data_IF_188666474215
#
_entry.id   IF_188666474215
#
_cell.length_a   1.000
_cell.length_b   1.000
_cell.length_c   1.000
_cell.angle_alpha   90.00
_cell.angle_beta   90.00
_cell.angle_gamma   90.00
#
_symmetry.space_group_name_H-M   'P 1'
#
loop_
_entity.id
_entity.type
_entity.pdbx_description
1 polymer ?
#
# COMPACT_ATOMS: atom_id res chain seq x y z
N UNK A 1 -43.77 11.63 15.32
CA UNK A 1 -43.28 10.56 15.39
C UNK A 1 -41.58 10.26 15.69
N UNK A 2 -41.11 10.38 16.94
CA UNK A 2 -39.92 10.30 17.86
C UNK A 2 -39.31 9.03 17.02
N UNK A 3 -38.60 9.39 16.73
CA UNK A 3 -37.62 7.61 16.21
C UNK A 3 -36.44 7.64 17.23
N UNK A 4 -36.89 7.47 18.58
CA UNK A 4 -35.85 6.67 19.79
C UNK A 4 -34.70 5.75 18.60
N UNK A 5 -33.03 6.35 18.74
CA UNK A 5 -32.59 5.25 18.46
C UNK A 5 -31.78 4.93 19.39
N UNK A 6 -32.20 3.55 19.69
CA UNK A 6 -31.77 2.08 20.39
C UNK A 6 -30.12 1.79 20.46
N UNK A 7 -29.22 2.70 21.23
CA UNK A 7 -27.83 1.82 21.81
C UNK A 7 -28.33 0.72 21.98
N UNK A 8 -27.98 -0.43 21.08
CA UNK A 8 -27.01 -1.75 21.38
C UNK A 8 -25.88 -1.82 22.25
N UNK A 9 -25.75 -2.19 23.31
CA UNK A 9 -24.32 -2.58 24.09
C UNK A 9 -23.42 -3.32 23.31
N UNK A 10 -22.46 -2.92 22.57
CA UNK A 10 -21.32 -3.62 21.75
C UNK A 10 -20.44 -4.12 22.57
N UNK A 11 -20.10 -4.76 24.13
CA UNK A 11 -19.46 -5.39 24.73
C UNK A 11 -19.77 -6.59 25.31
N UNK A 12 -20.06 -7.59 25.23
CA UNK A 12 -20.50 -9.14 26.15
C UNK A 12 -18.92 -8.95 26.75
N UNK A 13 -19.05 -8.61 27.84
CA UNK A 13 -17.50 -8.96 28.96
C UNK A 13 -16.75 -10.76 29.31
N UNK A 14 -17.64 -11.35 28.26
CA UNK A 14 -16.89 -12.61 28.58
C UNK A 14 -15.84 -13.46 27.56
N UNK A 15 -14.54 -12.71 27.20
CA UNK A 15 -13.36 -12.60 26.86
C UNK A 15 -12.47 -12.75 28.48
N UNK A 16 -12.73 -13.58 29.91
CA UNK A 16 -11.65 -13.99 30.81
C UNK A 16 -10.99 -15.41 29.96
N UNK A 17 -10.16 -14.93 29.13
CA UNK A 17 -8.62 -15.63 28.42
C UNK A 17 -7.75 -15.33 29.41
N UNK A 18 -7.44 -16.74 30.05
CA UNK A 18 -6.01 -16.92 31.21
C UNK A 18 -4.92 -16.44 30.30
N UNK A 19 -4.71 -14.34 30.69
CA UNK A 19 -3.42 -14.58 30.54
C UNK A 19 -2.01 -14.32 31.93
N UNK A 20 -1.66 -14.70 31.22
CA UNK A 20 -0.17 -15.14 32.44
C UNK A 20 -0.16 -14.28 33.20
N UNK A 21 0.04 -14.26 34.75
CA UNK A 21 -0.11 -13.10 35.99
C UNK A 21 0.60 -12.46 36.24
N UNK A 22 1.79 -12.14 35.05
CA UNK A 22 3.22 -11.13 35.34
C UNK A 22 3.51 -10.90 34.33
N UNK A 23 2.10 -10.20 33.30
CA UNK A 23 2.43 -8.78 32.78
C UNK A 23 1.61 -7.70 33.40
N UNK A 24 1.94 -7.37 34.54
CA UNK A 24 2.21 -6.18 34.89
C UNK A 24 2.39 -5.10 34.00
N UNK A 25 1.48 -4.43 33.20
CA UNK A 25 2.10 -3.10 32.52
C UNK A 25 2.24 -2.23 34.13
N UNK A 26 3.29 -2.32 34.72
CA UNK A 26 3.61 -1.25 35.61
C UNK A 26 3.56 0.46 34.69
N UNK A 27 2.22 0.56 34.83
CA UNK A 27 2.35 2.43 34.87
C UNK A 27 2.85 2.74 35.73
N UNK A 28 4.23 3.00 35.63
CA UNK A 28 5.38 4.16 36.32
C UNK A 28 4.67 5.39 36.45
N UNK A 29 4.41 6.07 37.50
CA UNK A 29 3.89 7.48 37.38
C UNK A 29 4.85 8.36 36.75
N UNK A 30 4.84 9.26 36.13
CA UNK A 30 5.63 9.81 34.89
C UNK A 30 6.75 10.85 35.77
N UNK A 31 7.52 9.92 36.42
CA UNK A 31 8.48 10.81 36.31
C UNK A 31 9.29 10.44 35.34
N UNK A 32 9.77 12.19 34.82
CA UNK A 32 10.15 12.71 33.70
C UNK A 32 10.89 12.24 32.91
N UNK A 33 10.49 10.88 32.16
CA UNK A 33 10.88 10.15 30.93
C UNK A 33 10.41 11.55 29.93
N UNK A 34 11.33 12.09 29.52
CA UNK A 34 11.76 13.01 28.15
C UNK A 34 11.23 12.20 27.15
N UNK A 35 9.77 12.50 26.76
CA UNK A 35 9.14 11.45 25.43
C UNK A 35 10.55 11.70 24.42
N UNK A 36 11.17 10.32 23.85
CA UNK A 36 12.32 10.20 23.37
C UNK A 36 11.35 10.40 21.93
N UNK A 37 11.92 12.41 21.35
CA UNK A 37 11.64 12.50 20.28
C UNK A 37 11.83 11.54 19.23
N UNK A 38 11.05 11.23 18.26
CA UNK A 38 11.16 10.44 17.02
C UNK A 38 12.25 10.82 16.41
N UNK A 39 13.23 12.07 16.91
CA UNK A 39 14.25 12.63 15.90
C UNK A 39 15.56 11.59 15.84
N UNK A 40 15.80 10.46 16.37
CA UNK A 40 16.90 9.21 15.80
C UNK A 40 16.55 8.58 14.51
N UNK A 41 15.18 8.84 14.56
CA UNK A 41 14.71 8.09 13.17
C UNK A 41 14.75 8.83 12.02
N UNK A 42 14.86 10.23 12.27
CA UNK A 42 15.00 10.90 11.13
C UNK A 42 16.02 12.10 11.10
N UNK A 43 17.08 11.48 11.95
CA UNK A 43 18.03 11.82 12.25
C UNK A 43 19.40 11.90 10.80
N UNK A 44 20.09 13.09 10.47
CA UNK A 44 21.00 13.17 9.23
C UNK A 44 19.99 13.45 7.91
N UNK A 45 18.60 13.76 7.87
CA UNK A 45 17.42 14.00 6.90
C UNK A 45 16.85 15.39 6.85
N UNK A 46 16.56 15.93 6.08
CA UNK A 46 15.78 17.24 5.78
C UNK A 46 14.65 16.80 4.82
N UNK A 47 13.29 17.70 4.67
CA UNK A 47 12.41 17.67 4.67
C UNK A 47 12.33 18.08 3.00
N UNK A 48 12.02 18.09 2.11
CA UNK A 48 11.67 18.83 0.87
C UNK A 48 10.28 19.49 0.65
N UNK A 49 9.95 20.79 1.50
CA UNK A 49 8.63 21.13 0.93
C UNK A 49 7.95 21.01 -0.09
N UNK A 50 8.56 21.04 -1.36
CA UNK A 50 8.21 21.43 -2.54
C UNK A 50 7.84 20.01 -2.87
N UNK A 51 8.09 18.74 -2.39
CA UNK A 51 7.54 17.45 -2.79
C UNK A 51 6.09 17.37 -2.98
N UNK A 52 6.06 16.68 -4.26
CA UNK A 52 4.45 16.45 -4.55
C UNK A 52 4.80 14.74 -5.33
N UNK A 53 4.57 13.66 -4.81
CA UNK A 53 4.67 12.20 -5.05
C UNK A 53 3.31 11.63 -4.93
N UNK A 54 2.81 10.95 -6.33
CA UNK A 54 1.92 9.93 -5.78
C UNK A 54 2.82 8.54 -6.11
N UNK A 55 2.87 7.88 -5.24
CA UNK A 55 3.72 6.53 -5.50
C UNK A 55 2.92 5.65 -5.61
N UNK A 56 3.07 4.62 -6.87
CA UNK A 56 2.51 3.20 -7.05
C UNK A 56 3.20 2.35 -6.48
N UNK A 57 2.74 1.58 -5.37
CA UNK A 57 3.42 0.42 -5.48
C UNK A 57 3.04 -1.10 -5.78
N UNK A 58 3.51 -1.74 -6.93
CA UNK A 58 3.08 -2.95 -7.32
C UNK A 58 3.56 -3.85 -7.37
N UNK A 59 3.26 -5.41 -7.32
CA UNK A 59 4.01 -6.53 -7.37
C UNK A 59 3.01 -7.55 -7.17
N UNK A 60 3.36 -8.79 -6.99
CA UNK A 60 2.11 -9.92 -6.67
C UNK A 60 1.68 -9.86 -5.39
N UNK A 61 1.24 -10.42 -5.23
CA UNK A 61 0.55 -11.16 -3.59
C UNK A 61 1.51 -11.80 -3.07
N UNK A 62 1.71 -11.21 -1.90
CA UNK A 62 2.92 -12.00 -1.05
C UNK A 62 4.18 -10.96 -0.89
N UNK A 63 4.42 -10.16 -1.71
CA UNK A 63 5.55 -9.67 -2.19
C UNK A 63 6.33 -8.13 -1.25
N UNK A 64 5.16 -8.25 0.29
CA UNK A 64 5.38 -7.14 0.97
C UNK A 64 4.64 -5.50 0.32
N UNK A 65 3.99 -5.29 -0.46
CA UNK A 65 3.33 -4.54 -0.50
C UNK A 65 3.05 -3.53 0.90
N UNK A 66 1.91 -4.36 1.25
CA UNK A 66 1.51 -3.72 2.25
C UNK A 66 2.44 -2.83 3.34
N UNK A 67 4.09 -4.07 3.50
CA UNK A 67 4.92 -3.51 4.49
C UNK A 67 5.55 -2.25 4.08
N UNK A 68 5.84 -2.24 3.01
CA UNK A 68 6.33 -1.17 2.07
C UNK A 68 5.69 0.15 2.59
N UNK A 69 4.21 -0.05 2.00
CA UNK A 69 3.39 1.16 2.23
C UNK A 69 3.46 1.56 3.70
N UNK A 70 3.00 0.79 4.57
CA UNK A 70 3.03 1.13 6.19
C UNK A 70 4.29 1.96 6.61
N UNK A 71 5.59 1.30 5.90
CA UNK A 71 6.89 2.19 6.31
C UNK A 71 6.68 3.27 5.48
N UNK A 72 6.69 3.56 4.54
CA UNK A 72 6.38 4.88 3.74
C UNK A 72 5.64 5.98 4.18
N UNK A 73 4.24 5.50 4.88
CA UNK A 73 3.45 6.40 5.55
C UNK A 73 4.27 6.44 7.07
N UNK A 74 4.47 5.91 7.81
CA UNK A 74 5.25 6.22 8.97
C UNK A 74 5.89 7.05 9.00
N UNK A 75 7.55 6.93 7.69
CA UNK A 75 8.98 7.61 7.74
C UNK A 75 7.77 9.18 7.57
N UNK A 76 7.06 9.21 6.25
CA UNK A 76 6.30 10.33 5.69
C UNK A 76 5.64 11.61 6.82
N UNK A 77 4.86 10.56 7.68
CA UNK A 77 4.43 11.22 8.74
C UNK A 77 5.17 12.22 9.66
N UNK A 78 6.42 10.82 10.39
CA UNK A 78 7.56 11.67 11.06
C UNK A 78 8.48 13.09 10.42
N UNK A 79 8.19 13.19 8.49
CA UNK A 79 8.72 14.45 8.43
C UNK A 79 7.63 15.21 8.18
N UNK A 80 6.45 15.25 8.90
CA UNK A 80 5.66 15.91 9.27
C UNK A 80 4.57 16.68 7.38
N UNK A 81 4.76 15.18 6.58
CA UNK A 81 4.14 15.70 5.07
C UNK A 81 2.74 15.17 5.24
N UNK A 82 2.04 16.15 4.29
CA UNK A 82 -0.01 15.08 3.94
C UNK A 82 0.33 14.06 3.55
N UNK A 83 0.56 12.97 4.21
CA UNK A 83 0.58 11.79 3.37
C UNK A 83 -0.37 10.91 3.83
N UNK A 84 -1.30 10.53 2.56
CA UNK A 84 -2.07 9.27 2.82
C UNK A 84 -1.79 8.33 2.11
N UNK A 85 -2.68 7.01 2.17
CA UNK A 85 -2.38 5.64 1.71
C UNK A 85 -3.82 5.40 1.21
N UNK A 86 -3.91 4.56 -0.06
CA UNK A 86 -4.85 4.34 -0.70
C UNK A 86 -4.48 2.61 -0.89
N UNK A 87 -5.64 1.99 0.20
CA UNK A 87 -5.59 0.34 0.21
C UNK A 87 -5.92 0.19 -1.10
N UNK A 88 -5.80 -1.28 -0.98
CA UNK A 88 -5.92 -2.48 -1.92
C UNK A 88 -7.41 -2.63 -2.07
N UNK A 89 -8.33 -2.86 -3.00
CA UNK A 89 -9.66 -2.55 -3.24
C UNK A 89 -9.55 -4.22 -3.00
N UNK A 90 -9.01 -4.88 -4.28
CA UNK A 90 -9.02 -6.19 -4.39
C UNK A 90 -9.53 -7.06 -3.03
N UNK A 91 -8.31 -6.65 -1.94
CA UNK A 91 -8.40 -7.38 -0.31
C UNK A 91 -9.60 -7.51 0.16
N UNK A 92 -10.52 -6.42 0.29
CA UNK A 92 -11.55 -6.06 0.54
C UNK A 92 -12.87 -7.30 -0.32
N UNK A 93 -12.78 -7.16 -1.53
CA UNK A 93 -13.40 -8.80 -1.89
C UNK A 93 -13.38 -9.65 -1.88
N UNK A 94 -11.76 -9.97 -1.12
CA UNK A 94 -11.52 -11.29 -1.17
C UNK A 94 -12.43 -11.96 0.63
N UNK A 95 -12.67 -10.98 1.13
CA UNK A 95 -13.02 -11.00 2.64
C UNK A 95 -14.51 -10.83 2.47
N UNK A 96 -14.84 -10.67 1.80
CA UNK A 96 -16.41 -10.81 1.60
C UNK A 96 -16.69 -12.06 0.72
N UNK A 97 -16.12 -12.33 -0.01
CA UNK A 97 -16.22 -13.92 -0.77
C UNK A 97 -17.02 -13.75 -2.33
N UNK A 98 -16.09 -12.51 -2.45
CA UNK A 98 -16.80 -12.06 -4.15
C UNK A 98 -16.29 -13.05 -5.28
N UNK A 99 -17.26 -13.22 -6.04
CA UNK A 99 -16.33 -14.21 -7.32
C UNK A 99 -15.31 -13.56 -8.06
N UNK A 100 -14.62 -14.12 -7.97
CA UNK A 100 -12.90 -13.59 -8.74
C UNK A 100 -12.87 -14.41 -10.56
N UNK A 101 -14.20 -15.57 -10.33
CA UNK A 101 -14.08 -16.02 -11.81
C UNK A 101 -14.64 -15.47 -12.92
N UNK A 102 -15.33 -14.09 -12.38
CA UNK A 102 -15.97 -13.41 -13.75
C UNK A 102 -15.03 -12.38 -14.34
N UNK A 103 -14.85 -12.18 -15.71
CA UNK A 103 -13.91 -11.08 -16.53
C UNK A 103 -14.10 -9.56 -15.66
N UNK A 104 -15.75 -9.56 -16.19
CA UNK A 104 -16.20 -8.32 -15.51
C UNK A 104 -16.04 -7.79 -14.41
N UNK A 105 -15.43 -8.67 -13.18
CA UNK A 105 -15.00 -8.62 -12.13
C UNK A 105 -13.63 -7.52 -12.13
N UNK A 106 -13.11 -8.17 -13.06
CA UNK A 106 -11.75 -6.91 -13.34
C UNK A 106 -11.88 -5.35 -13.47
N UNK A 107 -13.02 -5.16 -14.18
CA UNK A 107 -13.27 -3.57 -14.64
C UNK A 107 -14.30 -3.04 -13.76
N UNK A 108 -14.76 -4.18 -12.84
CA UNK A 108 -15.21 -3.68 -11.66
C UNK A 108 -14.67 -3.31 -10.30
N UNK A 109 -13.06 -3.71 -10.33
CA UNK A 109 -12.13 -3.80 -9.28
C UNK A 109 -11.29 -2.33 -9.97
N UNK A 110 -10.89 -2.21 -11.13
CA UNK A 110 -10.65 -1.28 -11.55
C UNK A 110 -10.97 -0.14 -11.69
N UNK A 111 -12.70 -0.09 -11.49
CA UNK A 111 -13.22 1.13 -11.47
C UNK A 111 -13.81 1.89 -9.97
N UNK A 112 -13.78 0.46 -8.84
CA UNK A 112 -13.95 1.15 -7.86
C UNK A 112 -12.25 1.27 -7.13
N UNK A 113 -11.23 0.73 -7.89
CA UNK A 113 -9.82 1.29 -7.14
C UNK A 113 -9.81 3.04 -7.55
N UNK A 114 -10.16 3.22 -8.94
CA UNK A 114 -9.84 4.23 -9.47
C UNK A 114 -10.97 5.17 -8.31
N UNK A 115 -12.07 5.06 -8.45
CA UNK A 115 -12.59 5.89 -7.39
C UNK A 115 -12.44 6.01 -5.79
N UNK A 116 -11.62 4.85 -5.71
CA UNK A 116 -10.92 5.33 -4.19
C UNK A 116 -10.01 6.21 -4.27
N UNK A 117 -9.53 6.12 -5.31
CA UNK A 117 -8.00 6.74 -5.28
C UNK A 117 -7.90 8.52 -5.83
N UNK A 118 -9.30 8.56 -6.31
CA UNK A 118 -9.99 9.92 -6.68
C UNK A 118 -10.73 10.60 -5.60
N UNK A 119 -10.76 10.12 -4.56
CA UNK A 119 -11.19 10.61 -3.39
C UNK A 119 -10.38 11.35 -2.64
N UNK A 120 -8.95 10.99 -2.97
CA UNK A 120 -8.06 12.03 -1.72
C UNK A 120 -7.76 13.36 -2.38
N UNK A 121 -7.51 14.53 -1.89
CA UNK A 121 -6.84 15.85 -1.94
C UNK A 121 -6.13 15.91 -2.92
N UNK A 122 -6.16 17.15 -3.58
CA UNK A 122 -4.91 17.10 -3.95
C UNK A 122 -3.74 17.97 -3.42
N UNK A 123 -4.21 18.64 -2.60
CA UNK A 123 -3.21 18.93 -1.44
C UNK A 123 -2.33 18.14 -0.64
N UNK A 124 -2.24 16.73 -1.38
CA UNK A 124 -1.39 15.91 -0.29
C UNK A 124 -0.27 15.97 -0.88
N UNK A 125 0.82 15.98 -0.03
CA UNK A 125 2.56 16.21 -0.31
C UNK A 125 2.94 14.51 -0.57
N UNK A 126 1.79 13.46 -0.35
CA UNK A 126 2.64 12.18 -0.84
C UNK A 126 1.57 11.37 -0.92
N UNK A 127 1.09 10.80 -1.43
CA UNK A 127 -0.32 9.55 -1.91
C UNK A 127 0.06 8.62 -1.96
N UNK A 128 0.83 7.35 -1.24
CA UNK A 128 0.87 6.03 -1.63
C UNK A 128 -0.38 5.54 -1.88
N UNK A 129 -0.17 4.42 -3.29
CA UNK A 129 -1.24 3.92 -3.75
C UNK A 129 -0.80 2.25 -3.69
N UNK A 130 -0.95 2.17 -2.90
CA UNK A 130 -1.09 0.11 -2.49
C UNK A 130 -1.99 -0.47 -4.12
N UNK A 131 -1.53 -1.50 -4.62
CA UNK A 131 -1.82 -1.71 -5.81
C UNK A 131 -2.93 -0.41 -6.34
N UNK A 132 -2.06 -0.12 -7.16
CA UNK A 132 -2.48 1.19 -8.27
C UNK A 132 -3.44 0.67 -9.37
N UNK A 133 -4.50 1.96 -9.90
CA UNK A 133 -5.60 0.86 -10.70
C UNK A 133 -4.69 0.45 -12.15
N UNK A 134 -3.26 0.59 -12.41
CA UNK A 134 -3.07 -0.05 -13.30
C UNK A 134 -2.56 -1.41 -13.36
N UNK A 135 -2.88 -2.00 -12.51
CA UNK A 135 -2.63 -3.38 -11.58
C UNK A 135 -3.96 -4.27 -12.05
N UNK A 136 -4.85 -3.69 -12.30
CA UNK A 136 -6.08 -4.43 -13.20
C UNK A 136 -5.28 -5.06 -14.43
N UNK A 137 -5.16 -4.12 -14.97
CA UNK A 137 -4.18 -4.91 -16.73
C UNK A 137 -3.18 -5.83 -16.06
N UNK A 138 -2.79 -6.19 -15.34
CA UNK A 138 -1.85 -7.34 -15.00
C UNK A 138 -2.46 -8.18 -14.65
N UNK A 139 -3.68 -8.45 -13.85
CA UNK A 139 -4.27 -9.63 -13.01
C UNK A 139 -5.16 -9.84 -14.69
N UNK A 140 -6.19 -9.12 -15.08
CA UNK A 140 -6.48 -9.07 -16.18
C UNK A 140 -5.89 -10.35 -17.14
N UNK A 141 -4.96 -9.99 -17.61
CA UNK A 141 -3.77 -10.51 -18.83
C UNK A 141 -3.13 -12.01 -17.69
N UNK A 142 -2.95 -11.59 -16.91
CA UNK A 142 -3.02 -12.95 -16.17
C UNK A 142 -3.74 -14.28 -16.04
N UNK A 143 -5.16 -13.55 -16.02
CA UNK A 143 -6.34 -14.66 -15.81
C UNK A 143 -6.98 -14.81 -17.04
N UNK A 144 -6.90 -14.13 -17.84
CA UNK A 144 -7.90 -14.13 -19.15
C UNK A 144 -6.82 -14.29 -20.42
N UNK A 145 -5.54 -13.65 -20.38
CA UNK A 145 -4.97 -13.81 -21.44
C UNK A 145 -4.82 -11.68 -22.18
N UNK A 146 -3.77 -11.87 -22.36
CA UNK A 146 -3.88 -10.50 -23.10
C UNK A 146 -4.55 -10.30 -24.52
N UNK A 147 -4.99 -11.57 -25.36
CA UNK A 147 -5.89 -11.35 -26.04
C UNK A 147 -7.20 -10.96 -26.01
N UNK A 148 -7.83 -11.65 -24.28
CA UNK A 148 -9.19 -11.26 -24.03
C UNK A 148 -9.76 -9.63 -24.31
N UNK A 149 -10.72 -9.15 -24.71
CA UNK A 149 -11.57 -7.80 -24.65
C UNK A 149 -11.19 -6.98 -23.68
N UNK A 150 -11.65 -7.72 -22.45
CA UNK A 150 -11.66 -7.18 -21.01
C UNK A 150 -9.41 -6.92 -20.20
N UNK A 151 -8.49 -7.47 -21.07
CA UNK A 151 -7.35 -7.28 -20.39
C UNK A 151 -7.00 -6.23 -21.61
N UNK A 152 -7.41 -6.05 -22.94
CA UNK A 152 -7.05 -5.13 -24.03
C UNK A 152 -7.81 -4.11 -23.51
N UNK A 153 -9.11 -3.58 -22.81
CA UNK A 153 -9.23 -2.53 -22.36
C UNK A 153 -8.80 -2.16 -21.36
N UNK A 154 -8.38 -2.96 -20.31
CA UNK A 154 -7.54 -2.43 -19.06
C UNK A 154 -6.16 -2.05 -19.26
N UNK A 155 -5.38 -2.90 -20.57
CA UNK A 155 -4.37 -2.24 -20.44
C UNK A 155 -4.41 -0.80 -21.62
N UNK A 156 -5.52 -0.44 -22.59
CA UNK A 156 -6.02 1.03 -22.82
C UNK A 156 -5.64 2.01 -22.04
N UNK A 157 -6.93 1.32 -20.59
CA UNK A 157 -6.91 2.11 -19.79
C UNK A 157 -6.06 2.55 -18.68
N UNK A 158 -4.89 1.49 -18.61
CA UNK A 158 -3.66 1.96 -17.95
C UNK A 158 -2.32 2.81 -18.50
N UNK A 159 -2.65 2.94 -20.01
CA UNK A 159 -1.56 3.35 -20.65
C UNK A 159 -2.28 5.09 -20.28
N UNK A 160 -3.69 5.48 -20.17
CA UNK A 160 -3.86 6.69 -19.86
C UNK A 160 -4.00 6.78 -18.25
N UNK A 161 -3.94 5.81 -17.37
CA UNK A 161 -3.87 6.13 -15.84
C UNK A 161 -2.90 6.06 -15.41
N UNK A 162 -1.58 5.88 -16.27
CA UNK A 162 0.15 5.50 -15.50
C UNK A 162 0.19 7.33 -15.19
N UNK A 163 0.05 8.37 -16.16
CA UNK A 163 -0.13 9.72 -15.87
C UNK A 163 -0.43 10.28 -14.52
N UNK A 164 -1.16 9.24 -13.64
CA UNK A 164 -1.28 9.40 -12.24
C UNK A 164 -0.44 9.51 -11.30
N UNK A 165 0.69 8.75 -11.81
CA UNK A 165 1.48 8.55 -10.44
C UNK A 165 2.91 9.13 -11.18
N UNK A 166 3.79 9.46 -9.97
CA UNK A 166 4.75 10.54 -9.99
C UNK A 166 6.01 9.07 -10.24
N UNK A 167 5.72 7.91 -9.25
CA UNK A 167 7.35 7.45 -9.15
C UNK A 167 6.17 5.42 -9.34
N UNK A 168 6.86 4.73 -9.86
CA UNK A 168 6.69 3.25 -9.72
C UNK A 168 7.33 2.49 -8.67
N UNK A 169 6.94 2.11 -7.86
CA UNK A 169 7.88 0.85 -6.99
C UNK A 169 7.18 -0.74 -7.36
N UNK A 170 8.13 -1.79 -7.94
CA UNK A 170 7.57 -2.89 -7.97
C UNK A 170 8.38 -3.73 -6.45
N UNK A 171 7.44 -4.31 -5.36
CA UNK A 171 8.05 -5.18 -4.73
C UNK A 171 7.72 -6.64 -5.14
N UNK A 172 9.32 -7.34 -4.44
CA UNK A 172 9.45 -8.97 -4.91
C UNK A 172 9.96 -9.20 -3.90
N UNK A 173 9.16 -10.51 -2.94
CA UNK A 173 8.99 -10.89 -1.95
C UNK A 173 9.95 -10.69 -1.06
N UNK A 174 9.30 -8.89 -0.52
CA UNK A 174 10.09 -8.21 0.20
C UNK A 174 10.28 -9.06 1.89
N UNK A 175 9.54 -9.54 2.23
CA UNK A 175 9.23 -10.52 3.22
C UNK A 175 8.66 -12.10 2.87
N UNK A 176 8.29 -13.21 3.95
CA UNK A 176 8.36 -14.53 3.82
C UNK A 176 6.45 -13.85 3.02
N UNK A 177 6.71 -15.62 2.18
CA UNK A 177 4.84 -15.48 1.69
C UNK A 177 4.13 -15.77 3.24
N UNK A 178 3.22 -14.94 3.02
CA UNK A 178 2.19 -15.23 3.46
C UNK A 178 0.53 -15.71 3.11
N UNK A 179 0.16 -17.05 2.82
CA UNK A 179 -0.96 -17.11 2.13
C UNK A 179 -2.49 -16.67 2.52
N UNK A 180 -2.74 -16.17 3.63
CA UNK A 180 -3.90 -15.64 4.38
C UNK A 180 -4.39 -14.64 3.69
N UNK A 181 -5.52 -14.63 3.24
CA UNK A 181 -6.20 -13.33 2.67
C UNK A 181 -5.76 -12.89 1.00
N UNK A 182 -5.39 -14.40 0.41
CA UNK A 182 -5.42 -14.40 -1.08
C UNK A 182 -5.75 -15.91 -1.28
N UNK A 183 -5.84 -15.35 -2.72
CA UNK A 183 -6.46 -16.32 -3.52
C UNK A 183 -5.14 -17.26 -4.39
N UNK A 184 -3.64 -17.06 -4.51
CA UNK A 184 -3.06 -17.04 -5.08
C UNK A 184 -1.68 -17.93 -4.50
N UNK A 185 -1.57 -18.72 -4.87
CA UNK A 185 0.02 -19.66 -4.51
C UNK A 185 1.18 -18.93 -4.68
N UNK A 186 1.93 -18.96 -4.10
CA UNK A 186 3.59 -18.83 -3.83
C UNK A 186 4.34 -18.70 -5.76
N UNK A 187 4.05 -19.66 -6.03
CA UNK A 187 4.18 -19.71 -7.55
C UNK A 187 3.17 -18.94 -8.89
N UNK A 188 2.31 -18.93 -8.33
CA UNK A 188 1.21 -17.66 -9.30
C UNK A 188 1.70 -16.09 -8.56
N UNK A 189 2.47 -16.26 -7.43
CA UNK A 189 3.19 -15.15 -7.15
C UNK A 189 4.03 -14.96 -7.89
N UNK A 190 4.87 -15.87 -8.27
CA UNK A 190 6.06 -15.17 -8.97
C UNK A 190 5.68 -15.11 -10.87
N UNK A 191 4.78 -15.81 -11.14
CA UNK A 191 4.34 -15.52 -12.42
C UNK A 191 3.57 -14.21 -12.65
N UNK A 192 2.44 -13.68 -11.45
CA UNK A 192 2.46 -12.19 -11.59
C UNK A 192 3.24 -11.20 -11.85
N UNK A 193 4.57 -11.74 -10.42
CA UNK A 193 5.47 -10.96 -10.66
C UNK A 193 5.93 -10.45 -12.43
N UNK A 194 6.83 -11.48 -13.01
CA UNK A 194 6.82 -11.24 -14.44
C UNK A 194 5.79 -10.67 -15.46
N UNK A 195 4.66 -10.70 -14.89
CA UNK A 195 3.66 -10.28 -15.78
C UNK A 195 3.40 -8.56 -15.21
N UNK A 196 3.36 -8.50 -14.33
CA UNK A 196 3.94 -7.08 -13.71
C UNK A 196 4.64 -6.78 -14.40
N UNK A 197 6.10 -7.10 -14.30
CA UNK A 197 7.85 -6.46 -14.87
C UNK A 197 6.76 -6.56 -16.48
N UNK A 198 6.20 -6.89 -17.47
CA UNK A 198 6.41 -7.33 -18.75
C UNK A 198 5.27 -6.25 -18.67
N UNK A 199 4.33 -6.04 -18.25
CA UNK A 199 3.36 -5.19 -18.42
C UNK A 199 3.72 -3.60 -18.35
N UNK A 200 5.11 -2.97 -17.21
CA UNK A 200 4.91 -2.02 -17.06
C UNK A 200 6.26 -1.71 -18.51
N UNK A 201 7.03 -2.65 -18.88
CA UNK A 201 7.83 -2.36 -20.02
C UNK A 201 6.93 -2.35 -21.36
N UNK A 202 5.72 -2.74 -21.71
CA UNK A 202 5.07 -2.35 -22.48
C UNK A 202 4.33 -0.92 -22.40
N UNK A 203 4.11 -0.68 -21.06
CA UNK A 203 3.73 0.60 -21.10
C UNK A 203 4.89 1.91 -20.70
N UNK A 204 6.18 1.46 -20.93
CA UNK A 204 7.55 2.04 -21.20
C UNK A 204 7.55 2.52 -19.78
N UNK A 205 7.33 2.52 -18.56
CA UNK A 205 7.52 3.27 -17.56
C UNK A 205 8.93 3.16 -16.79
N UNK A 206 8.96 3.83 -16.20
CA UNK A 206 10.47 3.96 -15.06
C UNK A 206 9.96 3.57 -13.97
N UNK A 207 10.19 2.53 -13.02
CA UNK A 207 10.14 1.82 -12.28
C UNK A 207 11.56 1.46 -11.14
N UNK A 208 10.99 1.33 -10.10
CA UNK A 208 12.46 0.90 -8.67
C UNK A 208 11.89 -0.54 -8.61
N UNK A 209 12.65 -1.78 -8.48
CA UNK A 209 12.56 -2.98 -7.97
C UNK A 209 13.41 -3.19 -6.49
N UNK A 210 12.36 -3.90 -5.40
CA UNK A 210 13.12 -3.92 -4.89
C UNK A 210 12.93 -5.36 -4.25
N UNK A 211 13.72 -6.01 -3.94
CA UNK A 211 14.15 -7.32 -3.45
C UNK A 211 14.06 -7.88 -2.43
N UNK A 212 14.36 -6.66 -1.07
CA UNK A 212 14.17 -7.11 0.11
C UNK A 212 13.91 -5.74 1.22
N UNK A 213 13.66 -5.78 1.65
CA UNK A 213 13.17 -4.82 3.16
C UNK A 213 14.05 -4.91 4.22
N UNK A 214 14.05 -4.11 4.66
CA UNK A 214 14.49 -3.18 5.88
C UNK A 214 13.90 -2.14 6.47
N UNK A 215 14.44 -1.94 7.74
CA UNK A 215 14.03 -0.49 8.32
C UNK A 215 14.18 0.83 7.71
N UNK A 216 15.15 0.67 6.89
CA UNK A 216 15.76 2.11 6.47
C UNK A 216 15.32 1.95 5.00
N UNK A 217 14.60 1.44 4.18
CA UNK A 217 14.25 0.96 3.25
C UNK A 217 12.85 2.11 2.50
N UNK A 218 12.23 2.51 3.63
CA UNK A 218 11.56 3.52 3.55
C UNK A 218 11.86 4.82 3.41
N UNK A 219 12.75 5.42 3.76
CA UNK A 219 13.98 6.12 4.24
C UNK A 219 14.54 6.78 2.93
N UNK A 220 15.12 5.31 2.26
CA UNK A 220 15.92 5.50 0.68
C UNK A 220 15.20 5.80 0.03
N UNK A 221 13.59 5.19 0.24
CA UNK A 221 12.64 5.41 -0.99
C UNK A 221 12.44 6.75 -1.14
N UNK A 222 11.98 7.52 0.05
CA UNK A 222 11.52 8.95 -0.07
C UNK A 222 13.15 9.58 -0.64
N UNK A 223 14.21 9.35 0.27
CA UNK A 223 15.53 10.47 -0.61
C UNK A 223 15.54 10.36 -2.14
N UNK A 224 15.50 8.96 -2.62
CA UNK A 224 15.57 8.43 -3.71
C UNK A 224 14.64 9.27 -4.53
N UNK A 225 13.32 9.43 -4.18
CA UNK A 225 12.07 10.30 -5.08
C UNK A 225 12.01 11.99 -4.74
N UNK A 226 13.21 12.04 -3.86
CA UNK A 226 13.55 13.53 -3.46
C UNK A 226 12.56 14.11 -2.60
N UNK A 227 11.80 13.29 -1.79
CA UNK A 227 10.88 13.95 -0.58
C UNK A 227 11.60 14.39 0.68
N UNK A 228 12.86 13.79 0.75
CA UNK A 228 13.82 14.18 1.73
C UNK A 228 15.05 14.18 1.80
N UNK A 229 16.11 14.63 1.61
CA UNK A 229 17.80 14.88 1.52
C UNK A 229 18.59 14.89 3.14
N UNK A 230 19.46 14.11 2.72
CA UNK A 230 20.43 14.39 3.65
C UNK A 230 20.83 15.54 4.11
N UNK A 231 21.15 16.04 5.14
CA UNK A 231 21.73 17.32 5.81
C UNK A 231 22.72 17.57 5.24
N UNK A 232 23.50 18.22 4.73
CA UNK A 232 24.87 18.65 4.72
C UNK A 232 25.34 18.89 6.01
N UNK A 233 26.33 18.21 6.71
CA UNK A 233 27.06 18.43 7.68
C UNK A 233 27.89 20.04 7.08
N UNK A 234 27.39 21.00 8.73
CA UNK A 234 27.93 22.42 7.87
C UNK A 234 28.77 22.36 9.03
#
# INVERSE_FOLDING_TARGET
>A
MQFQMGFLPLFDNDWVGDYPSHMSLEVSSPTNHSIRSFDHLTEGYERNPQSRLRIAILGAPGSGKSTLSSGLLYFSKLFLFKVDMVPEVAKWHFYKGSDFSKPEFEIQKYQEQKDLEDIYPSELDILICEAPVIISAVYSCYYLGEEHPVSQQLLRDAEIEKERYTHFIVSRKLVRFEGFGRNESEDQSDELHAMTIKILEQLKLNYVVLNRYDEHIPLQVLSMFGAISKRLNS
#
